data_IF_296427446982
#
_entry.id   IF_296427446982
#
_cell.length_a   1.000
_cell.length_b   1.000
_cell.length_c   1.000
_cell.angle_alpha   90.00
_cell.angle_beta   90.00
_cell.angle_gamma   90.00
#
_symmetry.space_group_name_H-M   'P 1'
#
loop_
_entity.id
_entity.type
_entity.pdbx_description
1 polymer ?
#
# COMPACT_ATOMS: atom_id res chain seq x y z
N UNK A 1 28.10 8.68 11.22
CA UNK A 1 27.21 7.41 12.02
C UNK A 1 25.80 7.45 11.03
N UNK A 2 25.37 6.01 10.85
CA UNK A 2 24.33 6.04 9.72
C UNK A 2 23.12 6.09 10.92
N UNK A 3 22.16 6.54 9.62
CA UNK A 3 20.23 6.68 10.79
C UNK A 3 19.90 5.45 10.45
N UNK A 4 18.75 5.14 11.25
CA UNK A 4 17.57 4.14 11.15
C UNK A 4 17.68 3.75 10.24
N UNK A 5 16.53 4.44 9.22
CA UNK A 5 16.77 4.83 7.65
C UNK A 5 17.29 3.95 6.73
N UNK A 6 18.62 4.36 6.77
CA UNK A 6 19.66 3.72 6.18
C UNK A 6 20.19 1.94 6.48
N UNK A 7 19.93 2.28 7.72
CA UNK A 7 20.09 0.50 8.28
C UNK A 7 18.53 -0.26 7.55
N UNK A 8 17.84 0.23 7.69
CA UNK A 8 16.86 -0.50 6.97
C UNK A 8 16.75 -0.89 5.38
N UNK A 9 17.29 0.51 4.98
CA UNK A 9 17.51 0.64 3.47
C UNK A 9 18.60 -0.87 2.80
N UNK A 10 19.80 -0.82 3.36
CA UNK A 10 20.22 -1.88 3.24
C UNK A 10 19.68 -3.28 3.57
N UNK A 11 19.04 -3.17 4.42
CA UNK A 11 18.31 -4.75 4.68
C UNK A 11 17.45 -4.99 3.53
N UNK A 12 16.54 -4.50 3.21
CA UNK A 12 15.62 -4.25 2.19
C UNK A 12 16.49 -4.62 1.01
N UNK A 13 17.35 -4.00 0.52
CA UNK A 13 18.53 -4.48 -0.44
C UNK A 13 18.64 -5.90 -0.59
N UNK A 14 19.38 -6.30 0.73
CA UNK A 14 19.83 -7.63 1.28
C UNK A 14 18.68 -8.80 0.71
N UNK A 15 17.24 -8.15 1.59
CA UNK A 15 16.47 -8.97 0.82
C UNK A 15 15.90 -8.84 -0.61
N UNK A 16 15.77 -7.86 -1.13
CA UNK A 16 15.74 -8.31 -2.56
C UNK A 16 16.25 -8.93 -3.19
N UNK A 17 18.15 -8.44 -2.74
CA UNK A 17 18.65 -9.98 -3.56
C UNK A 17 18.95 -10.63 -3.95
N UNK A 18 18.14 -11.66 -2.43
CA UNK A 18 17.49 -12.73 -2.26
C UNK A 18 16.33 -12.94 -3.16
N UNK A 19 15.33 -12.63 -3.54
CA UNK A 19 14.26 -12.62 -3.95
C UNK A 19 14.53 -13.39 -5.57
N UNK A 20 13.74 -14.70 -5.42
CA UNK A 20 13.81 -15.72 -6.51
C UNK A 20 12.44 -15.47 -7.03
N UNK A 21 11.57 -15.05 -6.67
CA UNK A 21 10.16 -14.73 -7.49
C UNK A 21 10.31 -13.86 -8.66
N UNK A 22 11.10 -13.29 -8.92
CA UNK A 22 11.72 -12.32 -9.81
C UNK A 22 12.80 -12.17 -10.41
N UNK A 23 12.82 -12.21 -11.54
CA UNK A 23 14.57 -12.50 -12.09
C UNK A 23 14.66 -11.00 -12.74
N UNK A 24 15.85 -10.72 -12.40
CA UNK A 24 16.17 -8.95 -13.20
C UNK A 24 16.18 -8.17 -12.45
N UNK A 25 15.97 -8.09 -10.87
CA UNK A 25 15.12 -6.54 -10.30
C UNK A 25 16.93 -6.13 -10.08
N UNK A 26 17.32 -4.97 -11.10
CA UNK A 26 18.46 -4.10 -11.09
C UNK A 26 18.24 -3.18 -9.74
N UNK A 27 18.71 -3.64 -8.28
CA UNK A 27 18.55 -2.79 -7.39
C UNK A 27 19.34 -1.60 -7.51
N UNK A 28 19.76 -1.18 -8.25
CA UNK A 28 20.97 0.05 -9.00
C UNK A 28 19.46 1.04 -9.08
N UNK A 29 18.23 0.62 -9.16
CA UNK A 29 17.21 1.74 -10.07
C UNK A 29 15.86 2.32 -8.71
N UNK A 30 16.44 1.45 -7.66
CA UNK A 30 15.67 1.67 -6.15
C UNK A 30 15.66 3.35 -5.97
N UNK A 31 14.11 3.53 -6.48
CA UNK A 31 14.01 4.36 -6.30
C UNK A 31 12.58 4.79 -5.38
N UNK A 32 12.67 5.55 -4.31
CA UNK A 32 11.19 6.51 -3.95
C UNK A 32 9.87 6.59 -4.83
N UNK A 33 8.78 5.96 -4.57
CA UNK A 33 7.48 5.97 -5.56
C UNK A 33 6.71 6.78 -4.97
N UNK A 34 6.76 6.99 -3.67
CA UNK A 34 5.61 7.67 -3.12
C UNK A 34 6.22 8.42 -1.57
N UNK A 35 5.36 9.24 -1.05
CA UNK A 35 5.54 10.23 0.03
C UNK A 35 4.58 10.03 0.57
N UNK A 36 3.86 9.21 1.78
CA UNK A 36 2.91 8.85 2.11
C UNK A 36 3.58 9.21 3.85
N UNK A 37 2.05 10.10 4.81
CA UNK A 37 2.10 10.70 6.22
C UNK A 37 1.96 9.25 6.74
N UNK A 38 2.55 8.03 6.50
CA UNK A 38 2.81 6.93 7.14
C UNK A 38 3.96 6.58 7.36
N UNK A 39 4.22 5.88 8.67
CA UNK A 39 5.49 4.90 8.81
C UNK A 39 5.90 4.34 7.57
N UNK A 40 5.25 3.31 6.35
CA UNK A 40 5.60 2.84 5.49
C UNK A 40 6.28 3.84 4.18
N UNK A 41 7.31 3.46 3.54
CA UNK A 41 7.78 3.97 2.46
C UNK A 41 7.52 2.72 1.46
N UNK A 42 7.40 3.44 0.20
CA UNK A 42 7.38 2.58 -0.99
C UNK A 42 8.50 2.90 -2.10
N UNK A 43 8.99 1.85 -2.70
CA UNK A 43 10.26 2.59 -3.22
C UNK A 43 10.12 1.79 -5.03
N UNK A 44 10.24 2.19 -5.87
CA UNK A 44 9.89 1.40 -7.18
C UNK A 44 11.31 0.67 -7.58
N UNK A 45 11.26 -0.42 -8.08
CA UNK A 45 12.38 -1.34 -8.66
C UNK A 45 12.27 -1.72 -9.88
N UNK A 46 13.55 -1.43 -10.92
CA UNK A 46 13.19 -1.85 -12.20
C UNK A 46 13.33 -3.93 -12.55
N UNK A 47 12.34 -4.19 -13.19
CA UNK A 47 12.98 -5.69 -13.09
C UNK A 47 12.94 -5.67 -15.12
N UNK A 48 13.57 -7.24 -15.53
CA UNK A 48 13.80 -6.82 -16.86
C UNK A 48 12.92 -6.50 -17.56
N UNK A 49 11.42 -6.57 -17.85
CA UNK A 49 10.58 -5.68 -18.62
C UNK A 49 9.34 -4.57 -18.04
N UNK A 50 9.48 -5.38 -16.37
CA UNK A 50 8.40 -3.95 -15.65
C UNK A 50 9.26 -3.57 -14.52
N UNK A 51 8.66 -2.75 -14.12
CA UNK A 51 8.63 -2.38 -12.83
C UNK A 51 7.91 -2.86 -11.87
N UNK A 52 8.80 -3.24 -10.27
CA UNK A 52 7.85 -3.29 -9.12
C UNK A 52 7.68 -2.36 -7.85
N UNK A 53 6.99 -2.64 -6.91
CA UNK A 53 6.75 -2.03 -6.02
C UNK A 53 7.33 -2.54 -4.68
N UNK A 54 8.23 -2.06 -3.81
CA UNK A 54 8.55 -2.44 -2.33
C UNK A 54 7.89 -1.68 -1.40
N UNK A 55 7.54 -2.18 -0.74
CA UNK A 55 6.93 -1.66 0.90
C UNK A 55 8.23 -1.99 2.02
N UNK A 56 8.53 -0.87 2.42
CA UNK A 56 8.98 -1.35 3.90
C UNK A 56 8.26 -0.51 4.75
N UNK A 57 7.69 -1.23 5.56
CA UNK A 57 7.14 -0.78 6.94
C UNK A 57 7.22 -1.65 8.38
N UNK A 58 8.06 -0.41 9.19
CA UNK A 58 8.58 -1.11 10.29
C UNK A 58 7.86 -1.99 11.19
N UNK A 59 7.97 -3.33 11.10
CA UNK A 59 6.73 -4.19 12.11
C UNK A 59 6.60 -3.44 13.47
N UNK A 60 7.17 -2.60 14.16
CA UNK A 60 7.02 -2.49 15.76
C UNK A 60 5.97 -1.02 15.34
N UNK A 61 6.11 -0.73 14.34
CA UNK A 61 5.13 0.76 14.05
C UNK A 61 3.75 0.27 13.22
N UNK A 62 4.15 -0.52 11.89
CA UNK A 62 2.51 -0.89 10.90
C UNK A 62 3.17 -2.51 10.44
N UNK A 63 2.47 -3.38 11.52
CA UNK A 63 2.81 -4.87 10.78
C UNK A 63 2.29 -4.75 9.71
N UNK A 64 2.61 -6.06 8.56
CA UNK A 64 2.42 -6.20 7.23
C UNK A 64 1.37 -6.94 6.93
N UNK A 65 1.02 -7.78 8.05
CA UNK A 65 -0.52 -8.60 8.06
C UNK A 65 -1.28 -7.97 7.72
N UNK A 66 -2.02 -7.09 8.18
CA UNK A 66 -3.09 -6.54 7.81
C UNK A 66 -3.08 -6.14 6.34
N UNK A 67 -2.16 -5.37 5.69
CA UNK A 67 -2.03 -5.57 4.63
C UNK A 67 -2.17 -6.59 3.67
N UNK A 68 -1.68 -7.78 3.62
CA UNK A 68 -1.67 -8.91 3.08
C UNK A 68 -2.94 -9.51 3.13
N UNK A 69 -3.69 -9.46 4.46
CA UNK A 69 -5.09 -10.27 4.41
C UNK A 69 -6.10 -8.79 3.88
N UNK A 70 -5.84 -8.02 3.63
CA UNK A 70 -7.03 -6.78 3.21
C UNK A 70 -6.60 -7.49 1.55
N UNK A 71 -5.33 -7.15 0.62
CA UNK A 71 -5.11 -7.58 -0.16
C UNK A 71 -5.54 -8.90 -1.15
N UNK A 72 -5.51 -9.62 -0.36
CA UNK A 72 -5.90 -11.48 -0.62
C UNK A 72 -7.66 -11.35 -0.49
N UNK A 73 -8.14 -10.35 0.33
CA UNK A 73 -9.84 -10.23 0.36
C UNK A 73 -10.36 -9.68 -1.03
N UNK A 74 -9.40 -8.06 -1.29
CA UNK A 74 -9.62 -7.70 -2.55
C UNK A 74 -9.26 -8.35 -3.98
N UNK A 75 -8.45 -9.09 -3.60
CA UNK A 75 -8.31 -9.86 -4.96
C UNK A 75 -9.36 -10.98 -5.18
N UNK A 76 -9.37 -11.85 -4.03
CA UNK A 76 -10.65 -12.56 -4.15
C UNK A 76 -12.05 -11.95 -3.97
N UNK A 77 -12.14 -10.95 -3.94
CA UNK A 77 -13.31 -10.21 -4.35
C UNK A 77 -13.35 -9.46 -6.05
N UNK A 78 -12.21 -9.78 -6.81
CA UNK A 78 -12.09 -9.29 -8.17
C UNK A 78 -11.92 -7.73 -8.61
N UNK A 79 -10.89 -7.49 -7.24
CA UNK A 79 -10.47 -6.40 -7.32
C UNK A 79 -9.44 -5.88 -8.31
N UNK A 80 -8.92 -5.18 -8.29
CA UNK A 80 -7.81 -4.89 -9.12
C UNK A 80 -7.09 -4.37 -8.04
N UNK A 81 -5.81 -5.05 -7.60
CA UNK A 81 -5.27 -5.64 -6.51
C UNK A 81 -3.43 -5.33 -6.87
N UNK A 82 -2.05 -4.91 -6.24
CA UNK A 82 -1.18 -5.20 -6.52
C UNK A 82 -0.90 -6.71 -6.34
N UNK A 83 -0.46 -7.96 -6.63
CA UNK A 83 0.16 -8.68 -6.85
C UNK A 83 1.08 -8.85 -5.78
N UNK A 84 0.81 -9.59 -4.96
CA UNK A 84 1.83 -10.00 -4.17
C UNK A 84 2.77 -11.06 -4.67
N UNK A 85 4.31 -10.64 -4.96
CA UNK A 85 5.36 -11.39 -5.81
C UNK A 85 6.17 -12.41 -4.05
N UNK A 86 6.84 -11.50 -2.66
CA UNK A 86 6.99 -11.86 -1.81
C UNK A 86 6.80 -11.12 -0.84
N UNK A 87 6.86 -11.62 0.32
CA UNK A 87 7.00 -10.71 1.73
C UNK A 87 7.53 -11.41 2.58
N UNK A 88 8.22 -10.74 3.76
CA UNK A 88 8.52 -11.06 4.92
C UNK A 88 8.56 -10.02 6.27
N UNK A 89 7.36 -10.56 6.82
CA UNK A 89 6.60 -10.36 8.33
C UNK A 89 7.40 -9.66 9.16
N UNK A 90 8.26 -10.89 9.24
CA UNK A 90 9.43 -10.15 10.52
C UNK A 90 10.58 -9.21 10.45
N UNK A 91 10.39 -8.97 8.58
CA UNK A 91 11.38 -7.51 8.41
C UNK A 91 10.38 -6.37 7.93
N UNK A 92 8.98 -7.08 7.82
CA UNK A 92 8.61 -5.80 7.13
C UNK A 92 8.48 -5.22 5.79
N UNK A 93 9.10 -6.75 5.12
CA UNK A 93 9.04 -6.28 3.33
C UNK A 93 7.68 -6.71 2.36
N UNK A 94 7.12 -5.62 1.63
CA UNK A 94 6.75 -6.87 0.56
C UNK A 94 7.00 -6.05 -0.84
N UNK A 95 7.62 -7.11 -1.73
CA UNK A 95 7.43 -7.34 -3.16
C UNK A 95 6.60 -7.10 -3.61
N UNK A 96 5.81 -6.38 -4.71
CA UNK A 96 5.06 -6.73 -5.22
C UNK A 96 4.31 -5.78 -6.55
N UNK A 97 3.52 -6.33 -7.58
CA UNK A 97 3.72 -5.58 -8.70
C UNK A 97 3.16 -4.20 -9.11
N UNK A 98 3.35 -3.98 -10.00
CA UNK A 98 3.22 -1.94 -9.78
C UNK A 98 2.34 -1.95 -10.69
N UNK A 99 1.19 -1.15 -10.34
CA UNK A 99 -0.23 -0.52 -10.53
C UNK A 99 0.03 0.46 -11.74
N UNK A 100 1.42 0.98 -12.03
CA UNK A 100 1.46 2.39 -12.73
C UNK A 100 2.12 3.50 -11.74
N UNK A 101 2.15 5.12 -12.41
CA UNK A 101 2.20 6.06 -12.10
C UNK A 101 1.17 7.07 -11.45
N UNK A 102 -0.21 6.75 -12.47
CA UNK A 102 -1.14 8.27 -12.74
C UNK A 102 -2.21 7.70 -12.10
N UNK A 103 -2.08 8.54 -11.03
CA UNK A 103 -4.08 8.59 -10.08
C UNK A 103 -4.71 8.99 -10.85
N UNK A 104 -6.07 9.68 -10.40
CA UNK A 104 -7.29 10.01 -10.79
C UNK A 104 -6.85 11.35 -10.26
N UNK A 105 -6.61 11.63 -9.37
CA UNK A 105 -5.79 13.48 -9.43
C UNK A 105 -4.96 13.95 -10.17
N UNK A 106 -4.06 13.06 -11.24
CA UNK A 106 -3.17 13.12 -12.03
C UNK A 106 -4.12 13.81 -13.81
N UNK A 107 -5.36 13.14 -13.89
CA UNK A 107 -5.37 12.54 -14.83
C UNK A 107 -7.21 13.31 -15.38
N UNK A 108 -7.76 13.13 -14.07
CA UNK A 108 -9.21 13.76 -13.89
C UNK A 108 -8.90 15.24 -14.66
N UNK A 109 -10.59 15.33 -15.36
CA UNK A 109 -11.22 16.33 -16.66
C UNK A 109 -12.42 16.29 -16.38
N UNK A 110 -12.82 17.23 -17.01
CA UNK A 110 -14.35 17.18 -17.06
C UNK A 110 -14.75 16.43 -18.29
N UNK A 111 -14.19 15.82 -19.16
CA UNK A 111 -14.39 15.12 -19.88
C UNK A 111 -14.61 13.98 -19.58
N UNK A 112 -13.38 13.10 -18.34
CA UNK A 112 -13.47 11.76 -18.20
C UNK A 112 -14.20 11.55 -16.44
N UNK A 113 -14.32 13.12 -16.11
CA UNK A 113 -14.42 12.87 -14.19
C UNK A 113 -15.67 11.97 -14.25
N UNK A 114 -16.82 11.82 -14.97
CA UNK A 114 -18.28 10.81 -15.06
C UNK A 114 -18.01 9.32 -15.05
N UNK A 115 -16.82 8.98 -15.75
CA UNK A 115 -16.92 7.24 -16.75
C UNK A 115 -15.55 6.89 -15.00
N UNK A 116 -14.82 7.99 -15.02
CA UNK A 116 -13.84 7.41 -13.83
C UNK A 116 -14.58 7.46 -12.53
N UNK A 117 -15.14 8.32 -11.89
CA UNK A 117 -16.32 8.19 -10.86
C UNK A 117 -17.11 7.12 -10.93
N UNK A 118 -17.80 6.92 -11.90
CA UNK A 118 -18.47 5.46 -12.57
C UNK A 118 -17.66 4.01 -12.00
N UNK A 119 -16.16 4.20 -12.21
CA UNK A 119 -15.03 3.06 -12.56
C UNK A 119 -14.73 2.68 -11.12
N UNK A 120 -14.94 3.85 -10.35
CA UNK A 120 -14.23 3.92 -8.88
C UNK A 120 -15.42 3.24 -8.20
N UNK A 121 -16.89 3.94 -8.13
CA UNK A 121 -17.62 3.40 -7.22
C UNK A 121 -18.19 1.80 -7.79
N UNK A 122 -18.05 1.33 -9.01
CA UNK A 122 -18.24 0.10 -8.99
C UNK A 122 -17.32 -1.22 -8.21
N UNK A 123 -16.17 -0.71 -8.66
CA UNK A 123 -15.05 -1.00 -7.47
C UNK A 123 -15.66 -1.04 -6.46
N UNK A 124 -15.96 0.22 -5.59
CA UNK A 124 -16.29 -0.11 -3.87
C UNK A 124 -17.54 -0.63 -4.00
N UNK A 125 -18.79 -0.86 -4.45
CA UNK A 125 -19.96 -1.79 -4.87
C UNK A 125 -19.56 -2.85 -4.43
N UNK A 126 -18.74 -3.37 -5.73
CA UNK A 126 -17.99 -4.76 -5.82
C UNK A 126 -17.70 -5.18 -4.17
N UNK A 127 -16.40 -4.17 -3.85
CA UNK A 127 -16.25 -4.59 -2.77
C UNK A 127 -16.89 -5.22 -1.62
N UNK A 128 -17.90 -3.53 -1.42
CA UNK A 128 -19.29 -4.24 -0.17
C UNK A 128 -19.85 -5.53 -0.18
N UNK A 129 -19.99 -5.66 -1.58
CA UNK A 129 -21.47 -6.91 -2.03
C UNK A 129 -19.97 -8.00 -1.76
N UNK A 130 -18.95 -8.28 -1.61
CA UNK A 130 -17.82 -9.69 -1.11
C UNK A 130 -17.65 -9.51 0.15
N UNK A 131 -17.99 -8.52 0.91
CA UNK A 131 -17.67 -8.14 2.67
C UNK A 131 -18.82 -8.98 3.21
N UNK A 132 -17.90 -9.64 4.44
CA UNK A 132 -18.59 -10.71 4.93
C UNK A 132 -18.85 -10.42 6.50
N UNK A 133 -19.69 -10.41 7.19
CA UNK A 133 -19.55 -10.63 8.77
C UNK A 133 -18.46 -10.93 9.13
N UNK A 134 -17.21 -10.54 10.28
CA UNK A 134 -17.09 -11.05 11.07
C UNK A 134 -15.44 -11.69 10.68
N UNK A 135 -15.04 -11.49 9.32
CA UNK A 135 -14.16 -11.59 8.66
C UNK A 135 -13.10 -10.61 9.04
N UNK A 136 -13.54 -9.17 9.30
CA UNK A 136 -12.60 -8.22 9.59
C UNK A 136 -12.85 -7.57 10.91
N UNK A 137 -12.22 -6.90 11.76
CA UNK A 137 -12.74 -6.24 12.90
C UNK A 137 -13.70 -5.38 12.89
N UNK A 138 -15.05 -4.96 13.91
CA UNK A 138 -16.05 -4.45 13.48
C UNK A 138 -15.67 -2.71 13.72
N UNK A 139 -16.30 -2.20 13.06
CA UNK A 139 -16.71 -0.49 12.89
C UNK A 139 -17.35 -0.10 13.53
N UNK A 140 -17.01 -0.10 15.46
CA UNK A 140 -18.21 0.24 16.23
C UNK A 140 -17.85 1.56 17.21
N UNK A 141 -18.80 1.47 17.61
CA UNK A 141 -19.17 3.01 18.62
C UNK A 141 -17.37 3.36 18.83
N UNK A 142 -16.51 2.76 19.80
CA UNK A 142 -15.39 3.29 19.86
C UNK A 142 -14.31 3.66 18.76
N UNK A 143 -14.70 3.27 17.77
CA UNK A 143 -13.85 3.31 16.71
C UNK A 143 -14.12 4.39 15.90
N UNK A 144 -15.28 4.78 15.64
CA UNK A 144 -16.35 5.85 14.82
C UNK A 144 -16.12 7.02 15.89
N UNK A 145 -15.97 7.11 17.32
CA UNK A 145 -16.17 8.08 18.11
C UNK A 145 -14.24 8.94 17.72
N UNK A 146 -13.41 8.16 17.86
CA UNK A 146 -12.26 7.91 17.60
C UNK A 146 -11.93 8.76 16.16
N UNK A 147 -12.23 8.19 15.69
CA UNK A 147 -12.28 9.20 14.15
C UNK A 147 -13.01 10.43 13.83
N UNK A 148 -13.89 10.38 14.75
CA UNK A 148 -14.69 11.96 14.67
C UNK A 148 -14.22 12.98 15.37
N UNK A 149 -13.60 12.49 16.70
CA UNK A 149 -12.73 12.66 17.15
C UNK A 149 -11.19 13.64 17.01
N UNK A 150 -10.43 12.94 15.76
CA UNK A 150 -9.59 13.88 15.16
C UNK A 150 -10.03 14.77 14.65
N UNK A 151 -11.34 15.29 14.41
CA UNK A 151 -11.86 16.76 13.95
C UNK A 151 -11.38 17.58 14.85
N UNK A 152 -12.08 17.67 15.80
CA UNK A 152 -11.72 18.76 17.25
C UNK A 152 -10.41 18.74 17.66
N UNK A 153 -9.96 17.28 17.68
CA UNK A 153 -8.77 17.55 18.52
C UNK A 153 -7.22 17.86 17.57
N UNK A 154 -7.47 17.93 16.22
CA UNK A 154 -6.55 18.20 15.30
C UNK A 154 -7.00 19.51 14.86
N UNK A 155 -7.65 19.87 14.15
CA UNK A 155 -8.56 21.01 13.28
C UNK A 155 -8.75 21.86 14.45
N UNK A 156 -9.63 21.80 15.15
CA UNK A 156 -10.15 23.02 15.95
C UNK A 156 -9.33 23.05 17.22
N UNK A 157 -8.43 22.23 17.65
CA UNK A 157 -7.33 22.68 18.53
C UNK A 157 -6.17 23.31 17.70
N UNK A 158 -5.82 23.58 16.63
CA UNK A 158 -4.49 23.61 16.37
C UNK A 158 -4.87 25.07 15.64
N UNK A 159 -6.22 25.43 15.12
CA UNK A 159 -6.58 26.74 14.12
C UNK A 159 -7.84 27.19 15.09
#
# INVERSE_FOLDING_TARGET
MQTPQDERLEALGQWLGGQKAVAGLDLATLTPASTDASFRRYFRVQGDRVTYIVMDAPPEKEPIDSFLKIDALMKDAGLNVPEILASDSAQGFILMSDLGRQTYLDVLNEDNAARLMDAATDALVKWQIASKPGVLPEYDHAVLRREINLFPEWYVGRH
#
